data_IF_672976981649
#
_entry.id   IF_672976981649
#
_cell.length_a   1.000
_cell.length_b   1.000
_cell.length_c   1.000
_cell.angle_alpha   90.00
_cell.angle_beta   90.00
_cell.angle_gamma   90.00
#
_symmetry.space_group_name_H-M   'P 1'
#
loop_
_entity.id
_entity.type
_entity.pdbx_description
1 polymer ?
#
# COMPACT_ATOMS: atom_id res chain seq x y z
N UNK A 1 2.38 -9.90 -16.21
CA UNK A 1 2.96 -8.67 -15.74
C UNK A 1 1.97 -7.88 -14.98
N UNK A 2 2.76 -7.76 -13.71
CA UNK A 2 2.02 -6.74 -12.83
C UNK A 2 2.69 -5.51 -12.74
N UNK A 3 2.36 -4.26 -12.58
CA UNK A 3 2.93 -2.91 -12.50
C UNK A 3 3.08 -2.63 -11.43
N UNK A 4 4.34 -2.48 -10.89
CA UNK A 4 5.26 -2.00 -9.99
C UNK A 4 3.74 -1.06 -8.97
N UNK A 5 4.15 -1.32 -7.86
CA UNK A 5 3.70 0.18 -6.88
C UNK A 5 4.10 1.50 -6.79
N UNK A 6 5.45 1.49 -7.24
CA UNK A 6 5.77 2.67 -7.47
C UNK A 6 5.88 3.19 -8.70
N UNK A 7 5.37 2.54 -9.96
CA UNK A 7 4.84 2.89 -11.41
C UNK A 7 3.56 3.21 -11.53
N UNK A 8 2.44 2.62 -10.67
CA UNK A 8 1.60 2.87 -10.74
C UNK A 8 0.88 3.93 -9.67
N UNK A 9 1.47 4.61 -9.11
CA UNK A 9 1.26 6.14 -7.88
C UNK A 9 2.05 6.78 -8.62
N UNK A 10 3.01 6.82 -9.65
CA UNK A 10 3.69 7.68 -10.15
C UNK A 10 3.14 8.90 -10.53
N UNK A 11 3.54 10.13 -9.54
CA UNK A 11 2.76 11.78 -9.61
C UNK A 11 1.66 12.07 -9.09
N UNK A 12 1.40 11.15 -7.87
CA UNK A 12 0.20 11.24 -7.00
C UNK A 12 1.24 11.32 -5.63
N UNK A 13 0.84 11.46 -4.14
CA UNK A 13 1.44 11.79 -3.40
C UNK A 13 2.18 10.22 -2.66
N UNK A 14 2.70 10.39 -1.77
CA UNK A 14 3.70 9.30 -1.41
C UNK A 14 2.61 7.96 -0.69
N UNK A 15 1.70 8.62 -0.04
CA UNK A 15 1.12 8.26 0.69
C UNK A 15 -0.11 6.74 0.06
N UNK A 16 -0.17 7.44 -1.06
CA UNK A 16 -0.97 6.11 -1.94
C UNK A 16 0.03 4.60 -2.29
N UNK A 17 1.65 4.86 -2.50
CA UNK A 17 1.98 3.89 -2.72
C UNK A 17 2.29 3.41 -1.54
N UNK A 18 2.51 4.06 0.05
CA UNK A 18 2.61 3.19 0.79
C UNK A 18 1.75 2.56 1.67
N UNK A 19 0.21 2.85 1.42
CA UNK A 19 -1.00 2.10 1.48
C UNK A 19 -0.72 0.85 0.59
N UNK A 20 -0.82 1.17 -0.32
CA UNK A 20 -0.91 -0.32 -1.43
C UNK A 20 0.35 -0.77 -0.57
N UNK A 21 1.83 -0.53 -0.63
CA UNK A 21 2.51 -1.42 -0.04
C UNK A 21 2.62 -1.86 1.33
N UNK A 22 1.25 -1.52 2.73
CA UNK A 22 0.76 -1.74 3.71
C UNK A 22 -0.15 -2.94 2.97
N UNK A 23 -1.10 -2.98 2.78
CA UNK A 23 -1.63 -3.98 2.27
C UNK A 23 -1.44 -4.87 1.77
N UNK A 24 -0.23 -5.09 0.31
CA UNK A 24 0.32 -6.10 0.33
C UNK A 24 0.89 -6.87 1.14
N UNK A 25 1.85 -6.10 2.23
CA UNK A 25 2.50 -6.87 3.20
C UNK A 25 1.97 -7.46 4.46
N UNK A 26 0.48 -7.47 4.81
CA UNK A 26 -0.55 -8.13 5.58
C UNK A 26 -0.33 -9.61 4.84
N UNK A 27 -0.02 -10.40 6.30
CA UNK A 27 -0.19 -11.66 6.45
C UNK A 27 -1.67 -11.95 6.49
N UNK A 28 -2.10 -13.25 5.94
CA UNK A 28 -3.35 -13.91 5.58
C UNK A 28 -4.73 -13.51 6.73
N UNK A 29 -3.88 -13.51 8.01
CA UNK A 29 -3.99 -13.67 9.74
C UNK A 29 -4.00 -12.13 10.44
N UNK A 30 -3.41 -11.26 9.33
CA UNK A 30 -3.06 -10.02 9.97
C UNK A 30 -3.77 -9.18 9.94
N UNK A 31 -4.69 -8.39 11.31
CA UNK A 31 -5.58 -7.28 11.38
C UNK A 31 -4.78 -6.09 10.52
N UNK A 32 -4.99 -5.63 9.97
CA UNK A 32 -4.88 -4.08 9.82
C UNK A 32 -4.74 -2.97 10.77
N UNK A 33 -3.88 -2.38 10.48
CA UNK A 33 -3.75 -1.24 11.47
C UNK A 33 -4.12 0.36 10.83
N UNK A 34 -5.65 0.54 11.06
CA UNK A 34 -6.45 1.39 10.60
C UNK A 34 -6.19 3.02 11.03
N UNK A 35 -5.51 2.89 12.16
CA UNK A 35 -5.06 4.04 13.05
C UNK A 35 -3.69 4.56 12.00
N UNK A 36 -2.78 3.53 11.75
CA UNK A 36 -1.98 4.12 10.62
C UNK A 36 -1.75 4.45 9.62
N UNK A 37 -3.60 3.71 8.69
CA UNK A 37 -3.74 4.37 7.39
C UNK A 37 -5.08 5.43 7.45
N UNK A 38 -4.75 6.35 8.64
CA UNK A 38 -6.07 7.23 8.65
C UNK A 38 -5.27 8.75 7.81
#
# INVERSE_FOLDING_TARGET
MSTPVEILCKGFPAEFAMYLNYCRGLRFEEAPDYMYLR
#
